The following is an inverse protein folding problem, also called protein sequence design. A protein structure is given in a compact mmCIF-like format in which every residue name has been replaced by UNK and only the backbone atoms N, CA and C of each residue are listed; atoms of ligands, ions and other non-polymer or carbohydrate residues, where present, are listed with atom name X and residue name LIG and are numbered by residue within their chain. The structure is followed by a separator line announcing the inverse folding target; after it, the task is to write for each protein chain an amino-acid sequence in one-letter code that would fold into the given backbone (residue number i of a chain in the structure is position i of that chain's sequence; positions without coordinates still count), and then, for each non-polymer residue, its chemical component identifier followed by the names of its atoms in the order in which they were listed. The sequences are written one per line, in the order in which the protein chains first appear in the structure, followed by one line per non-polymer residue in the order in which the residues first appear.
data_IF_117835288957
#
_entry.id   IF_117835288957
#
_cell.length_a   1.000
_cell.length_b   1.000
_cell.length_c   1.000
_cell.angle_alpha   90.00
_cell.angle_beta   90.00
_cell.angle_gamma   90.00
#
_symmetry.space_group_name_H-M   'P 1'
#
loop_
_entity.id
_entity.type
_entity.pdbx_description
1 polymer ?
#
# COMPACT_ATOMS: atom_id res chain seq x y z
N UNK A 1 -20.42 -7.78 -8.12
CA UNK A 1 -20.09 -8.11 -6.17
C UNK A 1 -18.73 -7.81 -6.34
N UNK A 2 -17.61 -7.82 -6.58
CA UNK A 2 -16.25 -7.60 -6.84
C UNK A 2 -16.23 -6.13 -6.72
N UNK A 3 -16.44 -5.36 -7.72
CA UNK A 3 -16.15 -4.03 -7.99
C UNK A 3 -16.77 -3.12 -6.61
N UNK A 4 -17.92 -4.13 -6.42
CA UNK A 4 -18.56 -2.91 -5.21
C UNK A 4 -17.86 -2.91 -3.87
N UNK A 5 -17.09 -3.85 -3.48
CA UNK A 5 -15.74 -4.05 -2.43
C UNK A 5 -15.07 -2.91 -2.80
N UNK A 6 -14.43 -3.13 -4.19
CA UNK A 6 -13.58 -2.30 -4.34
C UNK A 6 -13.80 -0.72 -4.14
N UNK A 7 -14.62 -0.31 -4.73
CA UNK A 7 -15.61 1.22 -4.44
C UNK A 7 -16.03 1.45 -3.07
N UNK A 8 -15.99 0.31 -2.57
CA UNK A 8 -16.49 0.51 -0.96
C UNK A 8 -14.88 0.96 -0.44
N UNK A 9 -14.12 0.59 -0.55
CA UNK A 9 -12.43 0.47 0.16
C UNK A 9 -12.07 1.80 -0.46
N UNK A 10 -12.39 2.24 -2.03
CA UNK A 10 -11.24 3.47 -2.19
C UNK A 10 -11.92 4.39 -1.86
N UNK A 11 -13.74 4.55 -1.93
CA UNK A 11 -14.40 5.58 -1.23
C UNK A 11 -14.09 5.95 0.38
N UNK A 12 -14.17 4.91 1.15
CA UNK A 12 -13.77 4.81 2.89
C UNK A 12 -12.19 5.45 2.79
N UNK A 13 -11.04 5.13 1.64
CA UNK A 13 -9.56 5.62 2.08
C UNK A 13 -9.40 7.06 1.36
N UNK A 14 -10.36 7.18 0.60
CA UNK A 14 -10.67 8.95 0.19
C UNK A 14 -11.29 10.06 1.30
N UNK A 15 -12.57 9.20 1.98
CA UNK A 15 -13.69 10.31 2.93
C UNK A 15 -13.64 10.06 3.95
N UNK A 16 -13.14 8.69 4.29
CA UNK A 16 -13.24 8.40 5.68
C UNK A 16 -12.12 7.74 6.46
N UNK A 17 -11.15 7.85 6.18
CA UNK A 17 -9.33 7.85 6.52
C UNK A 17 -9.35 7.07 7.78
N UNK A 18 -9.86 8.39 8.63
CA UNK A 18 -9.63 8.09 10.13
C UNK A 18 -10.88 6.97 10.98
N UNK A 19 -11.76 6.63 9.82
CA UNK A 19 -13.21 5.65 10.62
C UNK A 19 -12.86 4.64 11.12
N UNK A 20 -13.33 3.82 12.40
CA UNK A 20 -13.46 2.70 12.41
C UNK A 20 -13.58 1.48 11.67
N UNK A 21 -14.61 2.17 10.87
CA UNK A 21 -15.11 1.34 9.76
C UNK A 21 -13.92 1.08 8.26
N UNK A 22 -13.52 2.23 7.94
CA UNK A 22 -12.13 1.77 7.67
C UNK A 22 -10.84 0.73 7.53
N UNK A 23 -11.27 0.76 9.23
CA UNK A 23 -9.66 -0.20 9.90
C UNK A 23 -10.05 -1.12 9.75
N UNK A 24 -11.63 -1.58 9.94
CA UNK A 24 -12.30 -3.09 10.12
C UNK A 24 -12.37 -3.31 8.76
N UNK A 25 -12.33 -2.71 7.32
CA UNK A 25 -11.88 -2.83 6.22
C UNK A 25 -10.69 -3.13 5.43
N UNK A 26 -9.65 -2.54 6.39
CA UNK A 26 -8.41 -2.81 6.18
C UNK A 26 -7.56 -4.20 6.93
N UNK A 27 -8.75 -4.68 7.63
CA UNK A 27 -8.35 -5.70 8.46
C UNK A 27 -8.90 -6.80 7.44
N UNK A 28 -10.09 -6.82 6.77
CA UNK A 28 -10.77 -7.46 6.04
C UNK A 28 -9.79 -8.34 4.81
N UNK A 29 -9.12 -7.10 4.39
CA UNK A 29 -7.90 -6.58 3.24
C UNK A 29 -7.14 -8.08 3.50
N UNK A 30 -6.16 -7.99 4.66
CA UNK A 30 -5.39 -8.50 4.81
C UNK A 30 -5.42 -9.78 5.45
N UNK A 31 -6.74 -10.33 5.50
CA UNK A 31 -7.29 -11.57 5.74
C UNK A 31 -8.12 -12.21 4.42
N UNK A 32 -8.35 -11.91 4.12
CA UNK A 32 -9.79 -12.48 2.31
C UNK A 32 -8.91 -12.73 1.04
N UNK A 33 -9.23 -13.98 0.79
CA UNK A 33 -8.51 -14.87 0.03
C UNK A 33 -9.09 -14.40 -1.74
N UNK A 34 -10.15 -13.94 -1.53
CA UNK A 34 -11.22 -13.86 -2.91
C UNK A 34 -10.80 -12.53 -3.70
N UNK A 35 -9.84 -11.26 -2.82
CA UNK A 35 -9.31 -9.96 -3.23
C UNK A 35 -8.52 -10.21 -4.60
N UNK A 36 -7.69 -11.38 -4.44
CA UNK A 36 -6.64 -11.45 -5.66
C UNK A 36 -7.21 -10.63 -6.80
N UNK A 37 -8.07 -10.69 -7.63
CA UNK A 37 -8.23 -10.02 -8.67
C UNK A 37 -8.50 -8.56 -8.92
N UNK A 38 -8.58 -8.19 -7.24
CA UNK A 38 -8.61 -6.81 -7.28
C UNK A 38 -7.29 -6.52 -6.82
N UNK A 39 -6.36 -6.75 -6.24
CA UNK A 39 -4.86 -6.21 -6.18
C UNK A 39 -4.44 -4.72 -6.93
N UNK A 40 -4.51 -5.73 -8.85
CA UNK A 40 -3.74 -4.70 -9.61
C UNK A 40 -4.30 -3.77 -9.81
N UNK A 41 -6.01 -3.58 -9.54
CA UNK A 41 -6.49 -2.17 -9.24
C UNK A 41 -6.20 -1.43 -8.21
N UNK A 42 -6.06 -2.24 -6.69
CA UNK A 42 -5.75 -1.26 -5.43
C UNK A 42 -4.04 -1.02 -6.21
N UNK A 43 -3.23 -1.16 -6.84
CA UNK A 43 -1.92 -0.83 -7.29
C UNK A 43 -2.08 -0.05 -7.82
N UNK A 44 -2.90 0.54 -8.98
CA UNK A 44 -3.08 1.20 -9.75
C UNK A 44 -3.73 2.38 -8.86
N UNK A 45 -4.44 2.00 -8.44
CA UNK A 45 -5.16 3.34 -7.16
C UNK A 45 -4.44 3.99 -6.40
N UNK A 46 -3.74 3.13 -5.82
CA UNK A 46 -2.46 3.75 -4.91
C UNK A 46 -1.60 4.50 -5.31
N UNK A 47 -0.98 4.18 -6.82
CA UNK A 47 -0.08 4.67 -7.58
C UNK A 47 -0.56 6.33 -8.11
N UNK A 48 -2.10 6.11 -8.76
CA UNK A 48 -2.25 7.49 -9.18
C UNK A 48 -2.93 8.53 -7.84
N UNK A 49 -3.43 7.92 -6.69
CA UNK A 49 -3.29 8.81 -5.94
C UNK A 49 -2.67 9.58 -5.19
N UNK A 50 -1.65 8.72 -5.13
CA UNK A 50 -0.13 9.14 -4.62
C UNK A 50 0.72 10.43 -5.01
N UNK A 51 0.66 10.56 -6.44
CA UNK A 51 0.53 11.19 -7.76
C UNK A 51 0.20 12.36 -7.81
N UNK A 52 -1.27 12.20 -7.58
CA UNK A 52 -2.17 13.65 -7.58
C UNK A 52 -2.82 14.38 -6.50
N UNK A 53 -2.41 13.40 -5.24
CA UNK A 53 -2.25 14.04 -3.95
C UNK A 53 -1.42 14.28 -3.02
N UNK A 54 0.23 14.04 -3.84
CA UNK A 54 0.92 14.53 -2.71
C UNK A 54 1.15 15.28 -1.36
N UNK A 55 -0.01 16.66 -2.08
CA UNK A 55 -0.02 17.29 -0.19
C UNK A 55 -1.34 17.22 0.35
N UNK A 56 -1.62 16.06 0.34
CA UNK A 56 -2.49 15.70 1.12
C UNK A 56 -1.66 14.32 1.97
N UNK A 57 -1.53 14.65 3.06
CA UNK A 57 -0.58 13.91 4.43
C UNK A 57 -1.61 12.81 4.67
N UNK A 58 -3.10 12.97 5.11
CA UNK A 58 -3.89 12.04 5.65
C UNK A 58 -4.61 10.99 4.65
N UNK A 59 -4.37 11.33 3.28
CA UNK A 59 -4.68 10.39 2.15
C UNK A 59 -3.66 9.67 2.34
N UNK A 60 -2.39 10.44 2.16
CA UNK A 60 -0.90 9.70 1.71
C UNK A 60 -0.97 8.40 2.78
N UNK A 61 -1.33 8.80 4.11
CA UNK A 61 -1.04 8.17 5.50
C UNK A 61 -2.50 6.38 5.08
N UNK A 62 -3.43 6.76 4.77
CA UNK A 62 -4.35 5.99 4.49
C UNK A 62 -4.11 5.13 3.21
N UNK A 63 -3.37 5.86 2.44
CA UNK A 63 -2.85 4.89 1.46
C UNK A 63 -2.16 3.79 1.57
N UNK A 64 -0.95 4.40 2.95
CA UNK A 64 0.49 3.55 3.23
C UNK A 64 -0.31 2.45 3.70
N UNK A 65 -1.61 2.73 4.74
CA UNK A 65 -2.32 1.99 5.58
C UNK A 65 -2.80 0.86 5.04
N UNK A 66 -3.00 1.33 3.62
CA UNK A 66 -4.00 0.38 2.41
C UNK A 66 -2.95 -1.09 1.95
N UNK A 67 -2.25 -0.25 1.97
CA UNK A 67 -0.81 -1.19 0.88
C UNK A 67 0.19 -1.69 2.34
N UNK A 68 -0.29 -1.67 3.75
CA UNK A 68 0.38 -2.37 4.28
C UNK A 68 -0.64 -3.87 4.14
N UNK A 69 -2.10 -3.39 4.80
CA UNK A 69 -3.07 -4.57 4.60
C UNK A 69 -2.88 -5.47 3.16
N UNK A 70 -2.42 -4.75 2.24
CA UNK A 70 -2.25 -5.70 1.31
C UNK A 70 -1.27 -6.93 1.56
N UNK A 71 0.11 -5.98 1.91
CA UNK A 71 1.34 -6.52 2.31
C UNK A 71 1.53 -7.86 3.31
N UNK A 72 0.55 -7.28 4.35
CA UNK A 72 0.10 -8.51 5.20
C UNK A 72 -0.49 -9.60 5.13
N UNK A 73 -1.28 -9.79 3.56
CA UNK A 73 -1.96 -10.46 3.61
C UNK A 73 -0.85 -11.93 3.11
N UNK A 74 -0.77 -13.52 3.82
CA UNK A 74 -0.27 -14.49 3.03
C UNK A 74 -0.71 -14.69 1.96
N UNK A 75 -1.92 -14.74 1.48
CA UNK A 75 -2.45 -15.42 -0.05
C UNK A 75 -2.50 -14.55 -1.17
N UNK A 76 -1.72 -13.68 -0.43
CA UNK A 76 -1.80 -12.41 -1.82
C UNK A 76 -0.22 -12.35 -2.38
N UNK A 77 -0.16 -13.05 -3.49
CA UNK A 77 1.03 -13.01 -4.25
C UNK A 77 1.26 -11.56 -5.18
N UNK A 78 1.78 -11.26 -4.27
CA UNK A 78 1.91 -9.09 -4.52
C UNK A 78 3.02 -8.80 -5.44
N UNK A 79 4.05 -9.92 -5.74
CA UNK A 79 5.52 -10.25 -5.96
C UNK A 79 5.73 -9.18 -7.31
N UNK A 80 4.81 -10.12 -8.12
CA UNK A 80 4.74 -9.49 -10.01
C UNK A 80 3.83 -7.60 -9.86
N UNK A 81 3.46 -7.10 -8.61
CA UNK A 81 3.28 -5.61 -8.96
C UNK A 81 3.69 -4.57 -7.95
N UNK A 82 5.35 -5.22 -7.11
CA UNK A 82 5.77 -4.50 -6.32
C UNK A 82 6.78 -3.54 -7.09
N UNK A 83 7.14 -4.14 -8.88
CA UNK A 83 7.59 -2.90 -9.17
C UNK A 83 7.11 -1.36 -9.27
N UNK A 84 5.34 -2.17 -9.47
CA UNK A 84 4.79 -0.80 -10.15
C UNK A 84 4.39 0.13 -8.82
N UNK A 85 4.53 -0.87 -7.44
CA UNK A 85 4.00 -0.12 -6.42
C UNK A 85 5.47 0.77 -5.77
N UNK A 86 6.64 0.33 -6.03
CA UNK A 86 7.73 0.84 -5.45
C UNK A 86 8.30 2.06 -5.73
N UNK A 87 7.66 2.68 -6.95
CA UNK A 87 7.93 4.37 -6.70
C UNK A 87 6.71 5.12 -6.22
N UNK A 88 5.99 4.51 -6.36
CA UNK A 88 4.66 5.59 -4.93
C UNK A 88 5.33 5.49 -3.90
N UNK A 89 5.75 4.45 -3.07
CA UNK A 89 6.12 4.24 -1.76
C UNK A 89 7.35 5.14 -1.46
N UNK A 90 8.15 4.95 -2.33
CA UNK A 90 9.43 5.54 -2.78
C UNK A 90 8.99 7.42 -2.74
N UNK A 91 8.09 7.99 -3.28
CA UNK A 91 7.67 8.93 -3.41
C UNK A 91 7.45 9.69 -2.02
N UNK A 92 6.40 8.85 -1.70
CA UNK A 92 6.08 9.26 -0.45
C UNK A 92 7.27 8.94 0.40
N UNK A 93 8.35 8.23 0.45
CA UNK A 93 9.60 8.24 1.67
C UNK A 93 10.41 9.39 1.18
N UNK A 94 10.71 9.93 -0.17
CA UNK A 94 11.51 10.63 -0.41
C UNK A 94 11.08 11.93 -0.60
N UNK A 95 9.79 12.03 -0.42
CA UNK A 95 9.38 13.64 -0.88
C UNK A 95 9.50 14.49 0.47
N UNK A 96 9.78 15.32 -0.23
CA UNK A 96 11.06 16.85 1.15
C UNK A 96 9.61 17.74 1.81
N UNK A 97 8.73 17.68 1.08
CA UNK A 97 7.31 18.13 2.06
C UNK A 97 6.12 17.38 1.69
N UNK A 98 5.53 16.96 2.69
CA UNK A 98 4.66 15.75 2.49
C UNK A 98 3.66 16.34 2.88
N UNK A 99 3.19 17.57 2.70
CA UNK A 99 1.61 18.93 2.75
C UNK A 99 2.02 19.90 3.03
N UNK A 100 1.33 21.30 2.82
CA UNK A 100 1.37 22.42 3.09
C UNK A 100 1.78 22.85 4.63
N UNK A 101 2.16 22.18 5.52
CA UNK A 101 2.01 22.69 7.02
C UNK A 101 3.88 21.99 7.47
N UNK A 102 4.38 23.00 8.33
CA UNK A 102 5.52 22.28 8.59
C UNK A 102 5.36 22.38 10.25
N UNK A 103 4.53 21.91 10.62
CA UNK A 103 3.67 21.38 12.28
C UNK A 103 3.28 19.92 12.14
N UNK A 104 2.95 19.43 11.28
CA UNK A 104 2.20 18.18 10.83
C UNK A 104 3.02 16.91 10.63
N UNK A 105 3.27 15.74 11.39
CA UNK A 105 3.66 14.21 11.89
C UNK A 105 4.35 13.84 10.76
N UNK A 106 5.37 14.95 9.73
CA UNK A 106 6.01 14.02 8.73
C UNK A 106 6.73 12.91 9.18
N UNK A 107 7.61 13.09 10.47
CA UNK A 107 7.97 11.78 10.84
C UNK A 107 7.64 10.27 11.07
N UNK A 108 6.34 10.57 11.30
CA UNK A 108 5.60 9.10 11.51
C UNK A 108 5.58 8.80 10.21
N UNK A 109 5.16 9.61 9.43
CA UNK A 109 4.52 8.82 8.00
C UNK A 109 6.01 7.87 6.96
N UNK A 110 6.73 8.65 7.45
CA UNK A 110 8.14 8.51 6.67
C UNK A 110 8.65 7.20 7.64
N UNK A 111 8.25 6.91 8.65
CA UNK A 111 9.04 5.87 9.18
C UNK A 111 8.06 4.88 10.07
N UNK A 112 6.45 4.93 9.15
CA UNK A 112 5.31 3.88 8.77
C UNK A 112 6.15 3.27 7.18
N UNK A 113 7.03 4.12 6.25
CA UNK A 113 6.50 4.13 5.15
C UNK A 113 7.78 3.33 4.76
N UNK A 114 9.16 3.92 5.32
CA UNK A 114 10.19 3.19 5.76
C UNK A 114 10.01 1.64 6.29
N UNK A 115 9.12 1.61 6.97
CA UNK A 115 9.18 0.21 7.56
C UNK A 115 8.24 -0.88 6.22
N UNK A 116 7.30 -0.39 5.58
CA UNK A 116 6.61 -0.54 4.48
C UNK A 116 7.98 -0.83 3.28
N UNK A 117 8.42 -0.23 2.95
CA UNK A 117 9.97 -0.44 2.51
C UNK A 117 10.47 -1.68 2.33
N UNK A 118 10.85 -1.89 3.70
CA UNK A 118 11.89 -2.84 4.62
C UNK A 118 10.89 -4.32 4.35
N UNK A 119 9.40 -3.93 4.67
CA UNK A 119 8.58 -5.30 4.74
C UNK A 119 8.65 -5.75 2.68
N UNK A 120 8.49 -4.21 1.95
CA UNK A 120 9.05 -4.53 0.83
C UNK A 120 9.92 -5.56 0.09
N UNK A 121 10.68 -5.49 0.19
CA UNK A 121 12.59 -5.55 0.19
C UNK A 121 12.09 -6.59 0.83
N UNK A 122 11.94 -7.38 1.66
CA UNK A 122 12.17 -8.40 2.41
C UNK A 122 11.61 -9.73 1.51
N UNK A 123 9.47 -9.03 0.86
CA UNK A 123 9.40 -9.88 -0.11
C UNK A 123 10.18 -9.88 -1.14
N UNK A 124 10.63 -9.22 -2.09
CA UNK A 124 11.76 -9.46 -2.97
C UNK A 124 12.79 -10.53 -2.93
N UNK A 125 13.47 -9.89 -1.67
CA UNK A 125 14.30 -10.35 -1.45
C UNK A 125 14.27 -12.19 -1.21
N UNK A 126 12.98 -12.80 -0.59
CA UNK A 126 12.84 -14.45 -0.47
C UNK A 126 12.43 -14.20 -2.15
N UNK A 127 12.07 -13.45 -2.78
CA UNK A 127 11.66 -13.99 -4.35
C UNK A 127 13.03 -14.84 -4.91
N UNK A 128 13.53 -13.60 -4.98
CA UNK A 128 14.81 -13.79 -5.56
C UNK A 128 16.11 -14.83 -5.05
N UNK A 129 16.01 -15.60 -3.90
CA UNK A 129 16.16 -16.51 -3.01
C UNK A 129 15.29 -17.67 -3.94
N UNK A 130 14.43 -17.99 -3.86
CA UNK A 130 13.53 -19.42 -4.07
C UNK A 130 13.83 -19.15 -5.77
N UNK A 131 13.72 -18.27 -6.75
CA UNK A 131 14.34 -17.97 -7.85
C UNK A 131 15.98 -18.88 -8.79
N UNK A 132 16.80 -18.29 -7.19
CA UNK A 132 18.26 -18.46 -7.99
C UNK A 132 18.08 -20.18 -6.67
N UNK A 133 17.37 -20.53 -5.95
CA UNK A 133 17.38 -21.93 -6.34
C UNK A 133 16.45 -23.12 -6.88
N UNK A 134 15.71 -22.69 -7.79
CA UNK A 134 15.34 -23.16 -9.27
C UNK A 134 16.08 -22.86 -10.39
N UNK A 135 16.99 -22.61 -10.82
CA UNK A 135 17.66 -22.32 -11.49
C UNK A 135 18.78 -23.03 -11.29
N UNK A 136 19.46 -23.32 -10.45
CA UNK A 136 20.29 -24.41 -9.98
C UNK A 136 20.47 -25.96 -10.54
N UNK A 137 19.26 -26.28 -11.01
CA UNK A 137 19.11 -27.92 -10.94
C UNK A 137 19.15 -27.86 -13.07
#
# INVERSE_FOLDING_TARGET
MVQLYFEKITDLTVSRSNSVIFNKALLGLATDVGIHPLVPYFIYFVAEEVTRNLNNFQLLFALMRLVRSLLQNPYLHIEPYLHQLMPSVMTCLVAKSLGNKLTDNHWELRNFTANLVALIFRSIVVVIKNLKCIVSF
#
